data_IF_299916055843
#
_entry.id   IF_299916055843
#
_cell.length_a   1.000
_cell.length_b   1.000
_cell.length_c   1.000
_cell.angle_alpha   90.00
_cell.angle_beta   90.00
_cell.angle_gamma   90.00
#
_symmetry.space_group_name_H-M   'P 1'
#
loop_
_entity.id
_entity.type
_entity.pdbx_description
1 polymer ?
#
# COMPACT_ATOMS: atom_id res chain seq x y z
N UNK A 1 -21.93 25.84 43.58
CA UNK A 1 -22.46 24.49 43.33
C UNK A 1 -22.20 23.25 42.60
N UNK A 2 -21.50 22.36 43.17
CA UNK A 2 -21.94 20.94 42.31
C UNK A 2 -21.04 20.77 41.13
N UNK A 3 -19.52 20.73 41.38
CA UNK A 3 -18.59 19.68 40.35
C UNK A 3 -19.08 17.91 40.22
N UNK A 4 -18.76 17.31 39.33
CA UNK A 4 -18.27 16.20 39.17
C UNK A 4 -17.59 15.49 38.57
N UNK A 5 -16.08 15.81 38.46
CA UNK A 5 -15.54 14.98 37.40
C UNK A 5 -15.03 13.52 38.33
N UNK A 6 -15.24 12.75 37.00
CA UNK A 6 -14.50 11.18 37.94
C UNK A 6 -13.12 11.02 37.10
N UNK A 7 -12.34 10.39 38.04
CA UNK A 7 -10.95 10.02 37.66
C UNK A 7 -11.25 8.95 38.25
N UNK A 8 -10.75 7.65 37.88
CA UNK A 8 -10.27 6.29 38.43
C UNK A 8 -9.06 5.79 38.34
N UNK A 9 -8.44 5.62 39.46
CA UNK A 9 -7.24 5.35 39.52
C UNK A 9 -7.07 3.73 39.54
N UNK A 10 -5.95 3.01 38.70
CA UNK A 10 -5.60 1.93 38.70
C UNK A 10 -4.79 1.72 39.58
N UNK A 11 -5.21 0.29 40.44
CA UNK A 11 -4.06 -0.10 41.51
C UNK A 11 -3.54 -1.18 40.76
N UNK A 12 -2.55 -1.17 41.30
CA UNK A 12 -0.63 -2.23 41.54
C UNK A 12 -0.76 -3.22 42.80
N UNK A 13 -1.48 -4.29 42.68
CA UNK A 13 -0.57 -4.69 43.25
C UNK A 13 0.23 -6.20 43.41
N UNK A 14 1.60 -5.95 44.23
CA UNK A 14 2.60 -6.70 44.50
C UNK A 14 2.81 -7.31 46.13
N UNK A 15 2.42 -8.48 46.02
CA UNK A 15 2.17 -9.41 46.94
C UNK A 15 3.79 -10.08 47.15
N UNK A 16 4.72 -9.55 48.20
CA UNK A 16 5.77 -10.30 49.33
C UNK A 16 5.45 -10.68 50.42
N UNK A 17 5.81 -11.44 50.63
CA UNK A 17 6.32 -12.00 52.12
C UNK A 17 7.14 -13.66 52.78
N UNK A 18 8.45 -13.52 53.09
CA UNK A 18 8.48 -14.05 54.21
C UNK A 18 8.88 -15.63 54.07
N UNK A 19 10.30 -15.45 54.82
CA UNK A 19 11.04 -16.99 54.49
C UNK A 19 10.85 -17.99 56.18
N UNK A 20 11.11 -19.42 55.80
CA UNK A 20 11.83 -19.57 56.94
C UNK A 20 11.60 -21.42 57.16
N UNK A 21 12.72 -22.16 56.52
CA UNK A 21 13.45 -23.47 57.03
C UNK A 21 12.55 -24.76 57.43
N UNK A 22 13.19 -25.51 56.01
CA UNK A 22 13.23 -27.17 56.21
C UNK A 22 12.65 -28.36 57.57
N UNK A 23 12.60 -29.23 57.14
CA UNK A 23 13.43 -30.12 56.56
C UNK A 23 13.26 -31.58 55.35
N UNK A 24 14.26 -31.72 55.08
CA UNK A 24 14.55 -33.04 54.03
C UNK A 24 13.90 -33.87 54.07
N UNK A 25 12.98 -34.79 53.17
CA UNK A 25 13.16 -36.08 52.83
C UNK A 25 12.52 -36.35 51.47
N UNK A 26 13.21 -37.35 50.68
CA UNK A 26 12.92 -38.57 49.74
C UNK A 26 13.09 -38.21 48.80
N UNK A 27 13.97 -38.55 48.11
CA UNK A 27 14.50 -38.56 46.39
C UNK A 27 13.58 -39.64 45.98
N UNK A 28 12.22 -38.99 44.97
CA UNK A 28 11.56 -39.67 44.27
C UNK A 28 11.55 -39.87 43.22
N UNK A 29 12.20 -40.50 42.11
CA UNK A 29 12.65 -40.56 40.86
C UNK A 29 10.81 -40.21 40.01
N UNK A 30 11.04 -39.35 39.46
CA UNK A 30 9.76 -38.84 38.58
C UNK A 30 10.61 -38.55 37.25
N UNK A 31 10.30 -39.33 36.71
CA UNK A 31 11.06 -39.32 35.12
C UNK A 31 10.71 -38.16 34.16
N UNK A 32 11.38 -37.33 33.73
CA UNK A 32 11.98 -36.35 32.72
C UNK A 32 11.22 -37.17 31.60
N UNK A 33 10.15 -37.05 31.31
CA UNK A 33 9.73 -37.09 29.68
C UNK A 33 9.03 -35.87 29.17
N UNK A 34 10.20 -34.87 29.51
CA UNK A 34 10.42 -33.67 28.67
C UNK A 34 10.55 -33.68 27.01
N UNK A 35 9.28 -34.79 26.51
CA UNK A 35 9.36 -34.88 24.96
C UNK A 35 9.19 -33.67 24.38
N UNK A 36 10.59 -32.84 24.37
CA UNK A 36 11.12 -32.15 23.12
C UNK A 36 11.15 -32.77 21.87
N UNK A 37 9.53 -33.01 21.28
CA UNK A 37 9.68 -33.59 20.10
C UNK A 37 9.89 -32.00 19.16
N UNK A 38 11.08 -32.42 18.53
CA UNK A 38 11.11 -31.46 17.37
C UNK A 38 10.87 -31.63 16.50
N UNK A 39 9.79 -30.95 16.29
CA UNK A 39 8.35 -30.56 15.18
C UNK A 39 9.05 -30.88 13.44
N UNK A 40 8.96 -32.12 13.26
CA UNK A 40 9.70 -32.50 11.91
C UNK A 40 8.94 -31.25 10.90
N UNK A 41 10.23 -30.62 10.28
CA UNK A 41 9.76 -29.50 9.18
C UNK A 41 9.71 -30.51 7.72
N UNK A 42 8.81 -31.40 7.80
CA UNK A 42 8.67 -31.75 6.42
C UNK A 42 7.62 -31.34 5.29
N UNK A 43 7.09 -31.92 4.16
CA UNK A 43 6.40 -31.64 3.51
C UNK A 43 4.90 -31.51 3.81
N UNK A 44 4.95 -32.58 4.72
CA UNK A 44 3.58 -33.31 5.51
C UNK A 44 2.91 -31.99 6.17
N UNK A 45 4.44 -31.75 7.33
CA UNK A 45 3.88 -30.27 8.00
C UNK A 45 3.61 -29.11 7.53
N UNK A 46 4.43 -28.80 6.42
CA UNK A 46 3.86 -27.93 5.71
C UNK A 46 2.37 -27.76 5.06
N UNK A 47 2.05 -29.13 4.72
CA UNK A 47 0.68 -29.03 3.79
C UNK A 47 -0.29 -28.95 5.28
N UNK A 48 -0.10 -29.44 6.55
CA UNK A 48 -0.56 -29.01 7.53
C UNK A 48 -1.00 -27.61 8.16
N UNK A 49 0.32 -27.21 8.42
CA UNK A 49 0.59 -25.42 7.99
C UNK A 49 -0.36 -25.12 7.47
N UNK A 50 -0.57 -24.93 6.16
CA UNK A 50 -1.10 -24.53 5.02
C UNK A 50 -2.74 -24.62 5.43
N UNK A 51 -2.97 -26.04 5.45
CA UNK A 51 -4.73 -26.30 5.79
C UNK A 51 -5.06 -25.46 7.45
N UNK A 52 -4.25 -25.71 8.26
CA UNK A 52 -4.84 -24.53 9.32
C UNK A 52 -4.74 -23.22 9.13
N UNK A 53 -3.64 -22.39 8.82
CA UNK A 53 -3.79 -21.12 8.00
C UNK A 53 -5.22 -20.57 7.13
N UNK A 54 -5.65 -21.09 6.41
CA UNK A 54 -6.69 -20.93 5.63
C UNK A 54 -7.58 -21.14 6.36
N UNK A 55 -7.93 -22.46 7.24
CA UNK A 55 -8.86 -22.51 8.01
C UNK A 55 -9.43 -20.84 8.97
N UNK A 56 -8.22 -21.12 9.44
CA UNK A 56 -7.94 -19.63 10.56
C UNK A 56 -8.30 -18.25 9.84
N UNK A 57 -7.59 -17.91 8.61
CA UNK A 57 -7.91 -16.82 7.68
C UNK A 57 -8.92 -17.03 6.85
N UNK A 58 -9.47 -17.96 6.47
CA UNK A 58 -10.93 -18.25 5.93
C UNK A 58 -11.86 -18.11 7.18
N UNK A 59 -12.17 -18.48 8.50
CA UNK A 59 -13.24 -18.33 9.10
C UNK A 59 -12.86 -16.74 9.73
N UNK A 60 -11.69 -15.88 9.82
CA UNK A 60 -11.62 -14.60 10.22
C UNK A 60 -11.98 -13.45 9.18
N UNK A 61 -12.11 -14.09 7.83
CA UNK A 61 -12.10 -13.22 6.69
C UNK A 61 -13.47 -12.89 7.03
N UNK A 62 -14.46 -13.94 6.85
CA UNK A 62 -15.81 -13.81 6.70
C UNK A 62 -16.73 -12.74 8.28
N UNK A 63 -16.23 -12.67 9.35
CA UNK A 63 -15.99 -12.09 10.19
C UNK A 63 -15.70 -10.66 9.91
N UNK A 64 -14.30 -10.09 9.12
CA UNK A 64 -13.89 -8.84 9.06
C UNK A 64 -14.55 -8.12 7.91
N UNK A 65 -14.56 -9.25 6.81
CA UNK A 65 -15.93 -8.39 5.93
C UNK A 65 -17.05 -7.76 6.26
N UNK A 66 -17.56 -8.65 7.20
CA UNK A 66 -19.26 -8.26 7.88
C UNK A 66 -19.22 -6.97 8.71
N UNK A 67 -17.78 -6.67 9.59
CA UNK A 67 -17.96 -5.87 10.37
C UNK A 67 -17.23 -4.49 8.84
N UNK A 68 -16.94 -4.62 8.26
CA UNK A 68 -16.35 -3.62 7.07
C UNK A 68 -17.48 -3.00 6.64
N UNK A 69 -18.10 -3.85 6.01
CA UNK A 69 -19.32 -3.96 5.38
C UNK A 69 -20.54 -2.65 6.18
N UNK A 70 -20.61 -3.21 7.55
CA UNK A 70 -21.26 -2.58 8.92
C UNK A 70 -20.71 -1.00 8.87
N UNK A 71 -19.25 -0.51 8.59
CA UNK A 71 -18.83 0.37 9.20
C UNK A 71 -18.95 1.23 7.92
N UNK A 72 -18.54 0.76 6.44
CA UNK A 72 -19.08 1.35 5.28
C UNK A 72 -20.36 1.63 5.01
N UNK A 73 -21.33 0.90 5.57
CA UNK A 73 -23.01 1.56 5.59
C UNK A 73 -23.38 2.70 6.56
N UNK A 74 -22.78 2.22 8.01
CA UNK A 74 -23.11 3.23 8.86
C UNK A 74 -21.87 4.07 9.73
N UNK A 75 -21.11 4.58 8.80
CA UNK A 75 -20.07 5.34 9.51
C UNK A 75 -20.17 5.70 11.19
N UNK A 76 -19.90 5.04 12.34
CA UNK A 76 -19.85 5.76 13.23
C UNK A 76 -18.61 5.57 14.20
N UNK A 77 -19.04 6.07 15.45
CA UNK A 77 -17.21 5.88 16.13
C UNK A 77 -17.26 4.12 16.73
N UNK A 78 -18.79 3.58 17.37
CA UNK A 78 -18.58 2.24 17.24
C UNK A 78 -18.25 1.67 16.08
N UNK A 79 -18.60 1.87 14.95
CA UNK A 79 -18.23 1.14 13.82
C UNK A 79 -17.03 1.33 13.36
N UNK A 80 -16.25 2.87 13.31
CA UNK A 80 -15.39 2.88 13.17
C UNK A 80 -13.89 1.99 14.58
N UNK A 81 -14.40 1.59 15.25
CA UNK A 81 -13.63 1.28 16.42
C UNK A 81 -13.74 -0.50 16.00
N UNK A 82 -14.95 -0.88 15.52
CA UNK A 82 -15.20 -2.50 15.68
C UNK A 82 -13.76 -2.82 14.33
N UNK A 83 -14.39 -1.88 13.30
CA UNK A 83 -13.54 -1.96 11.88
C UNK A 83 -11.91 -1.78 12.31
N UNK A 84 -11.83 -1.05 13.01
CA UNK A 84 -9.93 -0.39 13.33
C UNK A 84 -9.59 -2.12 14.06
N UNK A 85 -10.16 -2.64 14.98
CA UNK A 85 -10.08 -3.45 15.71
C UNK A 85 -9.83 -5.09 15.29
N UNK A 86 -10.99 -5.13 14.30
CA UNK A 86 -11.04 -6.36 13.31
C UNK A 86 -9.75 -6.21 12.23
N UNK A 87 -9.36 -4.94 11.70
CA UNK A 87 -8.20 -4.72 11.06
C UNK A 87 -6.66 -5.08 11.85
N UNK A 88 -6.55 -4.68 12.74
CA UNK A 88 -5.20 -4.75 13.90
C UNK A 88 -5.42 -6.19 14.04
N UNK A 89 -6.36 -7.12 14.12
CA UNK A 89 -7.00 -8.57 14.31
C UNK A 89 -6.54 -9.35 13.20
N UNK A 90 -6.64 -9.13 11.83
CA UNK A 90 -6.37 -9.53 10.49
C UNK A 90 -4.47 -8.72 10.12
N UNK A 91 -3.97 -8.21 10.61
CA UNK A 91 -2.82 -7.80 10.58
C UNK A 91 -1.93 -8.76 11.33
N UNK A 92 -2.10 -8.86 12.23
CA UNK A 92 -1.58 -9.74 13.37
C UNK A 92 -1.61 -11.16 12.90
N UNK A 93 -2.34 -11.43 12.47
CA UNK A 93 -2.76 -12.92 11.95
C UNK A 93 -1.40 -12.82 10.51
N UNK A 94 -1.75 -12.15 9.43
CA UNK A 94 -0.97 -11.93 8.07
C UNK A 94 0.77 -12.24 8.96
N UNK A 95 0.83 -11.10 9.93
CA UNK A 95 2.19 -10.90 10.02
C UNK A 95 2.21 -12.79 10.61
N UNK A 96 1.69 -13.05 11.48
CA UNK A 96 1.81 -14.60 12.12
C UNK A 96 2.12 -15.30 10.61
N UNK A 97 1.63 -15.95 9.92
CA UNK A 97 0.89 -16.83 8.68
C UNK A 97 2.33 -16.44 7.77
N UNK A 98 2.55 -15.35 7.46
CA UNK A 98 3.79 -14.43 6.63
C UNK A 98 5.15 -15.19 7.26
N UNK A 99 5.30 -15.30 8.81
CA UNK A 99 6.72 -15.67 9.39
C UNK A 99 7.36 -16.58 9.21
N UNK A 100 5.84 -17.44 9.92
CA UNK A 100 6.28 -19.00 9.84
C UNK A 100 6.18 -19.60 8.81
N UNK A 101 5.53 -19.14 7.13
CA UNK A 101 5.71 -19.07 5.70
C UNK A 101 6.89 -19.56 5.80
N UNK A 102 7.75 -18.89 5.48
CA UNK A 102 9.42 -18.43 5.45
C UNK A 102 9.75 -19.70 5.77
N UNK A 103 9.70 -20.67 6.70
CA UNK A 103 10.36 -21.72 7.39
C UNK A 103 10.21 -22.89 6.65
N UNK A 104 9.03 -22.97 6.02
CA UNK A 104 8.09 -24.17 4.96
C UNK A 104 8.15 -23.85 3.58
N UNK A 105 8.78 -22.74 3.67
CA UNK A 105 9.11 -22.49 1.89
C UNK A 105 10.09 -22.66 1.60
N UNK A 106 11.34 -22.69 2.68
CA UNK A 106 13.11 -23.08 2.53
C UNK A 106 12.97 -24.96 1.80
N UNK A 107 12.04 -25.35 2.30
CA UNK A 107 12.06 -27.33 1.80
C UNK A 107 12.12 -27.48 0.74
N UNK A 108 12.68 -28.27 -0.05
CA UNK A 108 13.17 -28.84 -1.36
C UNK A 108 11.84 -29.39 -1.69
N UNK A 109 10.94 -30.29 -1.46
CA UNK A 109 10.65 -30.90 -1.81
C UNK A 109 8.58 -30.90 -1.48
N UNK A 110 8.54 -29.57 -1.64
CA UNK A 110 7.30 -28.92 -1.30
C UNK A 110 6.31 -29.43 -2.66
N UNK A 111 5.54 -29.60 -2.89
CA UNK A 111 3.55 -29.77 -3.93
C UNK A 111 3.49 -28.47 -4.47
N UNK A 112 3.90 -28.02 -5.56
CA UNK A 112 3.06 -26.74 -6.18
C UNK A 112 2.19 -26.02 -5.58
N UNK A 113 0.78 -26.79 -5.20
CA UNK A 113 -0.26 -26.27 -4.31
C UNK A 113 0.65 -25.30 -3.31
N UNK A 114 1.39 -26.31 -2.36
CA UNK A 114 1.97 -26.25 -0.95
C UNK A 114 2.72 -24.89 -1.17
N UNK A 115 3.59 -24.85 -2.24
CA UNK A 115 4.75 -23.78 -2.83
C UNK A 115 3.77 -22.70 -2.90
N UNK A 116 3.04 -23.03 -3.88
CA UNK A 116 1.83 -21.59 -4.02
C UNK A 116 1.20 -20.65 -2.80
N UNK A 117 0.70 -21.73 -2.00
CA UNK A 117 0.24 -21.05 -0.81
C UNK A 117 0.77 -20.51 -0.01
N UNK A 118 2.05 -21.10 0.15
CA UNK A 118 2.87 -20.20 0.94
C UNK A 118 3.52 -19.11 0.43
N UNK A 119 3.94 -18.81 -0.51
CA UNK A 119 4.24 -17.69 -1.27
C UNK A 119 3.07 -16.82 -0.77
N UNK A 120 1.42 -16.91 -1.28
CA UNK A 120 0.38 -15.74 -1.25
C UNK A 120 0.59 -15.88 0.68
N UNK A 121 0.94 -16.45 1.54
CA UNK A 121 0.86 -16.05 2.60
C UNK A 121 2.04 -14.95 3.04
N UNK A 122 3.71 -14.95 2.58
CA UNK A 122 4.39 -14.54 2.17
C UNK A 122 4.32 -12.99 1.85
N UNK A 123 3.52 -13.25 1.04
CA UNK A 123 3.21 -12.16 -0.30
C UNK A 123 1.81 -11.11 0.34
N UNK A 124 1.30 -11.88 1.21
CA UNK A 124 0.45 -10.70 1.79
C UNK A 124 0.71 -9.38 2.65
N UNK A 125 1.93 -9.60 2.73
CA UNK A 125 2.78 -7.93 3.50
C UNK A 125 3.44 -7.06 2.67
N UNK A 126 2.52 -6.25 2.05
CA UNK A 126 2.75 -5.02 1.29
C UNK A 126 4.31 -4.65 1.54
N UNK A 127 4.60 -4.55 2.89
CA UNK A 127 5.54 -3.59 3.60
C UNK A 127 6.06 -4.13 4.51
N UNK A 128 6.26 -5.15 4.39
CA UNK A 128 7.39 -5.85 5.71
C UNK A 128 8.05 -5.27 6.28
N UNK A 129 7.98 -5.19 7.51
CA UNK A 129 9.12 -4.77 8.65
C UNK A 129 9.74 -6.12 9.25
N UNK A 130 11.44 -5.64 9.29
CA UNK A 130 12.67 -6.54 9.84
C UNK A 130 11.93 -6.89 11.30
N UNK A 131 12.05 -8.45 11.69
CA UNK A 131 11.45 -9.17 13.06
C UNK A 131 12.51 -8.32 14.41
N UNK A 132 13.69 -7.75 13.44
CA UNK A 132 14.16 -6.67 14.82
C UNK A 132 13.49 -6.05 15.57
N UNK A 133 13.06 -5.76 17.27
CA UNK A 133 12.87 -5.03 17.89
C UNK A 133 12.55 -3.59 17.36
N UNK A 134 11.08 -2.72 17.20
CA UNK A 134 11.07 -1.65 17.53
C UNK A 134 10.76 -1.36 15.64
N UNK A 135 11.17 -2.30 15.17
CA UNK A 135 11.32 -2.12 13.73
C UNK A 135 9.69 -1.96 12.32
N UNK A 136 9.08 -2.58 13.35
CA UNK A 136 7.38 -2.15 12.95
C UNK A 136 7.25 -1.27 13.21
N UNK A 137 7.05 -0.97 14.60
CA UNK A 137 6.67 0.98 14.90
C UNK A 137 7.56 1.98 13.95
N UNK A 138 9.05 2.02 13.98
CA UNK A 138 9.39 2.81 12.71
C UNK A 138 9.19 2.68 11.48
N UNK A 139 8.78 1.72 10.89
CA UNK A 139 8.47 1.37 9.68
C UNK A 139 6.79 2.12 9.33
N UNK A 140 6.31 1.95 10.33
CA UNK A 140 4.39 1.75 10.39
C UNK A 140 4.93 3.88 11.06
N UNK A 141 5.43 4.14 11.92
CA UNK A 141 5.47 5.88 11.93
C UNK A 141 6.30 6.50 10.76
N UNK A 142 7.03 6.34 9.86
CA UNK A 142 7.62 6.38 8.88
C UNK A 142 6.33 6.66 7.70
N UNK A 143 5.60 5.30 7.15
CA UNK A 143 4.90 5.72 6.16
C UNK A 143 3.18 6.56 6.54
N UNK A 144 3.06 6.37 8.27
CA UNK A 144 2.11 7.19 8.42
C UNK A 144 2.69 8.93 8.14
N UNK A 145 3.80 9.11 8.56
CA UNK A 145 4.75 10.64 8.09
C UNK A 145 4.67 10.53 7.08
N UNK A 146 4.65 10.01 6.28
CA UNK A 146 5.04 10.19 4.20
C UNK A 146 3.82 10.26 3.77
N UNK A 147 2.62 9.38 4.51
CA UNK A 147 1.31 9.35 4.25
C UNK A 147 0.81 11.28 4.69
N UNK A 148 0.92 11.17 5.84
CA UNK A 148 0.42 12.99 6.53
C UNK A 148 1.13 13.79 5.73
N UNK A 149 2.64 13.91 5.67
CA UNK A 149 3.12 14.68 4.83
C UNK A 149 2.39 15.49 3.32
N UNK A 150 2.41 14.33 2.38
CA UNK A 150 1.71 14.42 1.04
C UNK A 150 0.35 15.12 1.57
N UNK A 151 -0.71 14.26 2.03
CA UNK A 151 -2.11 14.82 2.54
C UNK A 151 -2.53 15.85 3.06
N UNK A 152 -1.56 16.50 3.95
CA UNK A 152 -1.87 17.96 4.41
C UNK A 152 -0.71 19.01 3.34
N UNK A 153 0.42 18.25 2.25
CA UNK A 153 0.73 19.17 1.49
C UNK A 153 0.23 20.43 0.95
N UNK A 154 0.54 21.61 0.76
CA UNK A 154 -0.10 22.74 -0.23
C UNK A 154 0.84 23.20 -0.97
N UNK A 155 0.18 22.72 -2.23
CA UNK A 155 0.85 23.99 -3.55
C UNK A 155 0.09 24.92 -3.56
N UNK A 156 0.39 25.66 -5.11
CA UNK A 156 -0.33 27.47 -5.08
C UNK A 156 -1.16 27.39 -6.35
N UNK A 157 -2.32 27.96 -6.03
CA UNK A 157 -2.78 28.69 -7.60
C UNK A 157 -3.04 30.19 -7.53
N UNK A 158 -2.41 30.81 -8.27
CA UNK A 158 -2.27 32.32 -8.22
C UNK A 158 -1.74 33.51 -7.53
N UNK A 159 -1.01 32.70 -6.73
CA UNK A 159 -0.30 32.87 -5.20
C UNK A 159 -1.13 32.76 -4.01
N UNK A 160 -2.44 31.72 -4.29
CA UNK A 160 -3.14 31.18 -2.61
C UNK A 160 -3.00 29.81 -2.39
N UNK A 161 -2.61 29.43 -1.46
CA UNK A 161 -2.47 27.64 -0.97
C UNK A 161 -3.76 27.13 -1.25
N UNK A 162 -3.44 25.87 -1.91
CA UNK A 162 -4.24 24.84 -2.36
C UNK A 162 -3.83 23.40 -1.88
N UNK A 163 -4.85 22.86 -1.97
CA UNK A 163 -4.62 21.24 -1.07
C UNK A 163 -4.23 20.84 -2.26
N UNK A 164 -3.44 19.39 -2.71
CA UNK A 164 -4.09 18.21 -3.32
C UNK A 164 -4.88 18.18 -4.30
N UNK A 165 -6.19 17.66 -3.32
CA UNK A 165 -6.85 17.22 -4.62
C UNK A 165 -7.82 18.45 -5.51
N UNK A 166 -7.56 20.09 -4.51
CA UNK A 166 -8.04 20.69 -4.99
C UNK A 166 -7.55 21.27 -6.62
N UNK A 167 -6.09 21.30 -6.25
CA UNK A 167 -5.30 21.47 -7.40
C UNK A 167 -5.18 20.34 -8.82
N UNK A 168 -5.38 19.01 -8.43
CA UNK A 168 -5.89 18.21 -9.35
C UNK A 168 -7.15 18.66 -10.01
N UNK A 169 -8.53 19.01 -9.26
CA UNK A 169 -9.60 19.16 -10.01
C UNK A 169 -8.66 20.91 -10.81
N UNK A 170 -8.28 21.60 -10.25
CA UNK A 170 -8.44 22.59 -10.99
C UNK A 170 -7.34 22.48 -12.49
N UNK A 171 -6.22 21.84 -11.89
CA UNK A 171 -5.16 21.52 -13.30
C UNK A 171 -6.17 20.95 -14.99
N UNK A 172 -6.80 20.65 -14.25
CA UNK A 172 -8.07 19.28 -15.09
C UNK A 172 -8.59 20.53 -16.16
N UNK A 173 -8.90 21.92 -15.99
CA UNK A 173 -9.50 22.75 -16.16
C UNK A 173 -9.04 24.21 -16.63
N UNK A 174 -7.89 24.59 -15.78
CA UNK A 174 -6.80 25.68 -16.46
C UNK A 174 -5.93 25.43 -17.15
N UNK A 175 -5.47 26.39 -18.16
CA UNK A 175 -4.79 26.75 -19.15
C UNK A 175 -3.87 28.01 -19.68
N UNK A 176 -3.94 28.57 -18.45
CA UNK A 176 -2.82 29.37 -18.01
C UNK A 176 -1.52 28.99 -17.95
N UNK A 177 -0.50 28.31 -18.95
CA UNK A 177 0.68 27.80 -18.64
C UNK A 177 1.45 28.94 -17.73
N UNK A 178 1.62 29.65 -16.93
CA UNK A 178 2.56 30.23 -16.02
C UNK A 178 1.97 29.66 -14.43
N UNK A 179 0.42 29.72 -14.30
CA UNK A 179 -0.42 29.15 -13.24
C UNK A 179 -0.26 27.71 -13.08
N UNK A 180 -0.42 27.08 -14.74
CA UNK A 180 -0.07 25.74 -14.28
C UNK A 180 1.19 25.21 -13.65
N UNK A 181 2.32 25.99 -14.37
CA UNK A 181 3.73 25.69 -14.07
C UNK A 181 4.04 25.99 -12.46
N UNK A 182 3.32 27.38 -11.86
CA UNK A 182 2.58 27.62 -10.46
C UNK A 182 2.08 26.25 -9.66
N UNK A 183 1.28 25.83 -10.05
CA UNK A 183 0.67 24.69 -9.23
C UNK A 183 1.34 23.46 -9.54
N UNK A 184 2.32 22.98 -10.17
CA UNK A 184 3.02 21.62 -10.36
C UNK A 184 4.12 21.79 -9.79
N UNK A 185 5.05 22.85 -10.00
CA UNK A 185 6.36 23.26 -8.77
C UNK A 185 5.80 22.87 -7.89
N UNK A 186 5.11 24.02 -7.20
CA UNK A 186 5.09 24.25 -5.59
C UNK A 186 4.40 23.07 -4.86
N UNK A 187 3.46 22.14 -5.87
CA UNK A 187 2.84 21.20 -5.24
C UNK A 187 4.41 19.96 -5.10
N UNK A 188 5.25 19.98 -6.39
CA UNK A 188 6.50 19.13 -6.28
C UNK A 188 7.24 19.23 -4.95
N UNK A 189 7.05 20.87 -4.61
CA UNK A 189 8.14 20.84 -3.69
C UNK A 189 7.61 20.29 -2.23
N UNK A 190 6.70 19.98 -1.62
CA UNK A 190 6.02 19.13 -0.71
C UNK A 190 6.97 17.66 -0.46
N UNK A 191 7.39 17.01 -1.97
CA UNK A 191 8.25 16.14 -1.78
C UNK A 191 9.91 15.87 -1.22
N UNK A 192 10.46 17.32 -1.61
CA UNK A 192 11.46 17.41 -0.62
C UNK A 192 12.21 16.89 0.30
N UNK A 193 11.47 17.46 1.51
CA UNK A 193 11.17 17.19 3.19
C UNK A 193 10.92 15.71 3.02
N UNK A 194 10.06 15.43 2.05
CA UNK A 194 10.17 13.54 2.52
C UNK A 194 11.22 12.63 2.15
N UNK A 195 11.91 12.98 1.67
CA UNK A 195 13.33 11.98 0.95
C UNK A 195 14.07 11.15 1.89
N UNK A 196 14.27 11.87 3.36
CA UNK A 196 14.99 10.57 4.41
C UNK A 196 13.90 10.12 4.64
N UNK A 197 13.15 10.18 5.01
CA UNK A 197 12.11 9.15 5.60
C UNK A 197 11.54 8.21 4.16
N UNK A 198 11.33 8.33 3.35
CA UNK A 198 11.27 7.52 2.03
C UNK A 198 12.43 6.60 2.09
N UNK A 199 13.51 7.35 2.05
CA UNK A 199 15.03 6.13 2.27
C UNK A 199 14.77 5.52 3.07
N UNK A 200 14.64 5.85 4.53
CA UNK A 200 14.66 4.89 5.30
C UNK A 200 13.59 4.00 5.31
N UNK A 201 12.47 4.60 4.87
CA UNK A 201 11.43 3.43 4.63
C UNK A 201 11.43 2.04 3.89
N UNK A 202 12.37 2.43 2.61
CA UNK A 202 12.61 1.77 1.78
C UNK A 202 13.48 0.36 2.50
N UNK A 203 14.44 1.31 2.56
CA UNK A 203 16.00 0.66 3.77
C UNK A 203 15.47 -0.82 4.96
N UNK A 204 14.13 -0.34 5.58
CA UNK A 204 13.48 -1.22 6.31
C UNK A 204 12.96 -2.01 5.54
N UNK A 205 11.71 -2.03 4.80
CA UNK A 205 11.16 -2.63 3.62
C UNK A 205 12.23 -3.83 2.77
N UNK A 206 12.82 -3.56 2.35
CA UNK A 206 14.41 -3.91 2.25
C UNK A 206 14.91 -5.23 2.84
N UNK A 207 15.14 -5.24 4.18
CA UNK A 207 15.67 -5.80 4.89
C UNK A 207 14.51 -7.41 5.54
N UNK A 208 13.02 -6.11 5.72
CA UNK A 208 11.62 -7.05 5.89
C UNK A 208 11.56 -8.19 4.62
N UNK A 209 11.60 -8.03 3.05
CA UNK A 209 11.32 -8.63 2.13
C UNK A 209 12.58 -9.98 2.19
N UNK A 210 13.82 -9.49 2.32
CA UNK A 210 14.81 -10.44 2.77
C UNK A 210 14.62 -11.56 3.92
N UNK A 211 14.51 -11.27 4.78
CA UNK A 211 13.46 -11.77 5.90
C UNK A 211 12.63 -12.81 5.62
N UNK A 212 11.57 -12.62 4.72
CA UNK A 212 10.72 -13.08 3.69
C UNK A 212 11.26 -14.26 2.99
N UNK A 213 12.99 -14.46 2.89
CA UNK A 213 13.33 -14.92 1.51
C UNK A 213 13.15 -14.26 0.62
N UNK A 214 12.84 -13.13 0.11
CA UNK A 214 13.16 -12.84 -1.50
C UNK A 214 14.35 -11.56 -1.58
N UNK A 215 14.90 -11.20 -2.73
CA UNK A 215 16.38 -10.79 -2.94
C UNK A 215 15.93 -9.30 -2.27
N UNK A 216 15.17 -9.03 -2.28
CA UNK A 216 14.37 -7.42 -2.11
C UNK A 216 12.95 -6.89 -2.42
N UNK A 217 12.53 -5.46 -1.42
CA UNK A 217 11.05 -5.40 -2.20
C UNK A 217 10.49 -5.18 -3.33
N UNK A 218 10.51 -4.80 -4.17
CA UNK A 218 10.88 -5.24 -5.85
C UNK A 218 10.40 -6.75 -6.01
N UNK A 219 10.93 -7.36 -5.75
CA UNK A 219 11.29 -8.77 -6.18
C UNK A 219 10.13 -9.47 -5.84
N UNK A 220 9.73 -8.94 -4.18
CA UNK A 220 8.35 -9.89 -3.49
C UNK A 220 7.46 -8.92 -4.33
N UNK A 221 7.32 -7.96 -4.57
CA UNK A 221 6.26 -7.38 -5.18
C UNK A 221 5.47 -8.34 -6.35
N UNK A 222 6.81 -8.37 -7.38
CA UNK A 222 6.64 -8.77 -8.57
C UNK A 222 6.40 -10.51 -9.02
N UNK A 223 6.67 -11.25 -7.85
CA UNK A 223 6.34 -12.68 -7.47
C UNK A 223 4.51 -12.60 -6.87
N UNK A 224 4.12 -11.45 -7.10
CA UNK A 224 2.64 -11.94 -6.94
C UNK A 224 1.99 -12.34 -8.44
N UNK A 225 2.95 -12.36 -9.20
CA UNK A 225 2.14 -12.91 -10.78
C UNK A 225 2.97 -13.79 -10.56
N UNK A 226 3.16 -14.92 -10.33
CA UNK A 226 3.57 -16.01 -10.57
C UNK A 226 4.56 -16.49 -11.39
N UNK A 227 5.37 -15.81 -11.51
CA UNK A 227 6.71 -15.86 -12.26
C UNK A 227 7.62 -15.38 -11.85
N UNK A 228 8.96 -15.45 -12.34
CA UNK A 228 10.18 -15.11 -11.75
C UNK A 228 10.70 -13.48 -12.06
N UNK A 229 10.81 -12.99 -10.57
CA UNK A 229 10.96 -11.67 -11.07
C UNK A 229 11.87 -11.22 -12.10
N UNK A 230 12.53 -11.75 -13.04
CA UNK A 230 13.14 -11.38 -14.10
C UNK A 230 12.29 -11.68 -15.28
N UNK A 231 11.48 -12.64 -15.15
CA UNK A 231 10.33 -12.95 -16.05
C UNK A 231 9.20 -11.81 -16.44
N UNK A 232 9.41 -11.49 -15.35
CA UNK A 232 8.23 -10.11 -15.23
C UNK A 232 8.80 -9.15 -15.96
N UNK A 233 10.13 -8.68 -15.88
CA UNK A 233 10.39 -7.77 -15.92
C UNK A 233 10.84 -7.77 -17.48
N UNK A 234 11.23 -8.91 -17.76
CA UNK A 234 11.16 -8.94 -19.68
C UNK A 234 9.88 -8.73 -20.29
N UNK A 235 8.76 -9.34 -19.98
CA UNK A 235 7.42 -9.10 -20.21
C UNK A 235 7.13 -8.03 -20.07
N UNK A 236 7.26 -7.16 -19.08
CA UNK A 236 7.34 -5.80 -19.37
C UNK A 236 7.81 -5.19 -20.00
N UNK A 237 9.06 -5.07 -20.39
CA UNK A 237 9.40 -4.48 -21.58
C UNK A 237 9.26 -4.50 -22.58
N UNK A 238 9.04 -6.03 -23.03
CA UNK A 238 8.51 -6.88 -24.57
C UNK A 238 7.11 -5.81 -24.99
N UNK A 239 6.09 -5.77 -23.79
CA UNK A 239 4.65 -4.88 -24.08
C UNK A 239 5.13 -3.61 -24.15
N UNK A 240 5.91 -2.89 -23.20
CA UNK A 240 6.43 -1.71 -23.67
C UNK A 240 6.96 -1.23 -25.02
N UNK A 241 7.26 -2.06 -25.36
CA UNK A 241 8.33 -1.60 -26.85
C UNK A 241 6.83 -1.70 -27.80
N UNK A 242 6.01 -3.36 -27.79
CA UNK A 242 5.40 -3.36 -28.43
C UNK A 242 3.90 -1.80 -28.48
N UNK A 243 3.84 -1.40 -26.99
CA UNK A 243 3.08 -0.23 -27.09
C UNK A 243 3.79 1.46 -27.71
N UNK A 244 4.71 1.39 -27.02
CA UNK A 244 6.00 2.01 -27.76
C UNK A 244 6.05 3.05 -29.53
N UNK A 245 5.24 2.43 -30.24
CA UNK A 245 5.62 3.14 -31.65
C UNK A 245 4.55 3.89 -31.21
N UNK A 246 3.10 3.39 -31.12
CA UNK A 246 1.75 3.94 -30.74
C UNK A 246 1.94 5.22 -29.85
N UNK A 247 2.46 4.90 -28.89
CA UNK A 247 2.74 5.91 -27.83
C UNK A 247 3.75 7.18 -28.04
N UNK A 248 4.63 7.17 -28.87
CA UNK A 248 5.36 8.02 -29.42
C UNK A 248 4.46 8.65 -30.57
N UNK A 249 3.41 8.35 -31.50
CA UNK A 249 2.96 9.35 -32.43
C UNK A 249 1.81 9.62 -31.42
N UNK A 250 1.18 9.35 -30.63
CA UNK A 250 0.23 10.18 -29.77
C UNK A 250 0.95 11.05 -29.48
N UNK A 251 2.06 11.22 -28.04
CA UNK A 251 3.14 11.85 -28.22
C UNK A 251 3.34 13.08 -28.85
N UNK A 252 3.85 12.75 -30.16
CA UNK A 252 4.15 13.60 -31.09
C UNK A 252 3.35 14.44 -31.99
N UNK A 253 2.10 13.89 -31.56
CA UNK A 253 0.34 14.33 -32.17
C UNK A 253 0.23 15.58 -31.19
N UNK A 254 0.36 15.43 -29.78
CA UNK A 254 -0.01 15.76 -28.51
C UNK A 254 0.67 17.08 -28.48
N UNK A 255 2.18 17.08 -28.51
CA UNK A 255 2.96 18.03 -28.79
C UNK A 255 3.10 19.29 -29.38
N UNK A 256 2.64 18.55 -30.85
CA UNK A 256 2.27 19.69 -32.02
C UNK A 256 0.98 20.30 -31.56
N UNK A 257 -0.16 19.82 -30.79
CA UNK A 257 -1.09 20.51 -30.60
C UNK A 257 -1.01 21.32 -29.76
N UNK A 258 -0.23 20.82 -28.01
CA UNK A 258 0.28 21.82 -27.48
C UNK A 258 1.23 22.97 -27.53
N UNK A 259 2.38 22.64 -28.54
CA UNK A 259 2.95 23.62 -29.04
C UNK A 259 2.16 24.96 -30.37
N UNK A 260 1.07 24.35 -30.77
CA UNK A 260 0.53 24.83 -31.68
C UNK A 260 -1.02 26.29 -30.82
N UNK A 261 -1.27 25.39 -29.41
CA UNK A 261 -2.12 26.21 -28.55
C UNK A 261 -1.32 27.56 -27.89
N UNK A 262 0.38 26.82 -27.42
CA UNK A 262 0.53 27.88 -26.40
C UNK A 262 1.75 28.21 -27.20
N UNK A 263 2.31 28.58 -28.08
CA UNK A 263 3.48 28.65 -29.03
C UNK A 263 4.67 27.89 -28.63
N UNK A 264 5.74 27.57 -29.13
CA UNK A 264 7.25 27.15 -29.11
C UNK A 264 7.85 27.73 -28.10
N UNK A 265 7.94 28.63 -27.77
CA UNK A 265 8.47 28.93 -26.14
C UNK A 265 8.03 28.12 -24.80
N UNK A 266 6.53 28.24 -25.14
CA UNK A 266 5.96 27.54 -23.94
C UNK A 266 5.98 26.10 -23.80
N UNK A 267 5.44 25.50 -25.18
CA UNK A 267 6.01 23.92 -25.97
C UNK A 267 6.48 23.93 -26.89
N UNK A 268 8.38 23.16 -26.59
CA UNK A 268 9.11 23.05 -28.08
C UNK A 268 8.33 21.70 -28.92
N UNK A 269 8.63 22.21 -30.05
CA UNK A 269 8.10 21.00 -31.25
C UNK A 269 8.73 19.76 -31.57
N UNK A 270 9.91 20.10 -30.87
CA UNK A 270 10.75 18.62 -30.25
C UNK A 270 10.94 18.62 -28.88
N UNK A 271 11.47 17.22 -28.66
CA UNK A 271 11.96 17.10 -26.72
C UNK A 271 10.72 16.76 -26.43
N UNK A 272 10.64 16.59 -24.97
CA UNK A 272 9.82 15.69 -23.67
C UNK A 272 8.36 16.96 -24.37
N UNK A 273 7.43 16.50 -23.60
CA UNK A 273 5.90 17.25 -23.15
C UNK A 273 6.36 17.97 -21.85
N UNK A 274 5.71 19.02 -21.65
CA UNK A 274 5.58 20.00 -20.13
C UNK A 274 4.73 19.16 -19.07
N UNK A 275 5.05 18.60 -18.01
CA UNK A 275 4.18 17.48 -17.46
C UNK A 275 3.35 18.68 -17.07
N UNK A 276 3.37 19.68 -16.49
CA UNK A 276 2.31 20.54 -15.97
C UNK A 276 0.87 20.93 -16.82
N UNK A 277 0.95 21.02 -18.13
CA UNK A 277 0.43 21.20 -19.65
C UNK A 277 -0.54 19.86 -19.91
N UNK A 278 -0.93 18.99 -19.07
CA UNK A 278 -1.39 17.30 -19.67
C UNK A 278 -2.32 17.27 -18.47
N UNK A 279 -3.37 18.21 -18.24
CA UNK A 279 -4.21 18.29 -16.99
C UNK A 279 -4.49 17.76 -16.31
N UNK A 280 -2.95 16.79 -15.34
CA UNK A 280 -2.93 16.18 -14.17
C UNK A 280 -1.96 16.75 -13.96
N UNK A 281 -2.01 16.39 -12.55
CA UNK A 281 -0.90 16.22 -11.31
C UNK A 281 0.92 15.93 -11.90
N UNK A 282 0.58 14.82 -12.57
CA UNK A 282 1.26 13.30 -12.46
C UNK A 282 1.63 13.01 -13.79
N UNK A 283 0.84 14.04 -15.53
CA UNK A 283 0.64 13.49 -16.73
C UNK A 283 0.23 11.82 -16.59
N UNK A 284 -0.57 11.07 -15.63
CA UNK A 284 -0.34 9.61 -15.60
C UNK A 284 -1.92 9.48 -16.74
N UNK A 285 -2.63 10.53 -17.07
CA UNK A 285 -3.43 10.68 -17.94
C UNK A 285 -3.89 11.95 -18.53
N UNK A 286 -4.08 11.93 -19.84
CA UNK A 286 -4.32 13.39 -20.93
C UNK A 286 -5.60 13.45 -21.19
N UNK A 287 -6.56 12.76 -20.32
CA UNK A 287 -8.20 13.11 -21.04
C UNK A 287 -8.73 14.39 -20.70
N UNK A 288 -8.03 14.97 -19.73
CA UNK A 288 -8.77 16.45 -19.73
C UNK A 288 -8.31 17.48 -20.01
N UNK A 289 -7.43 17.13 -21.31
CA UNK A 289 -6.77 18.05 -22.28
C UNK A 289 -7.44 18.11 -23.74
N UNK A 290 -8.47 16.88 -24.06
CA UNK A 290 -8.90 16.31 -24.74
C UNK A 290 -9.29 17.49 -25.41
N UNK A 291 -10.15 18.22 -25.39
CA UNK A 291 -10.57 19.72 -26.06
C UNK A 291 -9.75 20.68 -26.49
N UNK A 292 -7.84 20.71 -26.17
CA UNK A 292 -7.11 21.40 -26.76
C UNK A 292 -6.26 20.33 -27.93
N UNK A 293 -6.47 19.03 -27.74
CA UNK A 293 -5.45 18.29 -28.50
C UNK A 293 -6.38 16.91 -29.76
N UNK A 294 -7.53 17.10 -29.35
CA UNK A 294 -8.69 16.64 -30.05
C UNK A 294 -8.25 16.63 -31.75
N UNK A 295 -8.46 15.93 -32.61
CA UNK A 295 -8.45 16.17 -34.52
C UNK A 295 -9.36 17.39 -34.56
N UNK A 296 -9.09 17.97 -35.48
CA UNK A 296 -10.00 19.13 -35.96
C UNK A 296 -10.75 17.90 -36.91
N UNK A 297 -12.47 18.12 -36.72
CA UNK A 297 -12.96 17.04 -38.04
C UNK A 297 -13.27 16.22 -38.16
N UNK A 298 -13.49 15.67 -36.52
CA UNK A 298 -13.69 14.06 -36.15
C UNK A 298 -15.41 13.89 -35.60
N UNK A 299 -16.10 15.22 -35.34
CA UNK A 299 -17.47 15.23 -34.90
C UNK A 299 -17.12 15.04 -32.94
N UNK A 300 -18.23 15.03 -32.83
CA UNK A 300 -18.61 14.82 -31.58
C UNK A 300 -18.51 13.30 -31.21
N UNK A 301 -17.38 12.84 -30.66
CA UNK A 301 -17.03 11.30 -30.56
C UNK A 301 -17.96 10.64 -29.22
N UNK A 302 -18.02 11.41 -28.36
CA UNK A 302 -19.08 10.93 -27.19
C UNK A 302 -20.44 11.15 -27.49
N UNK A 303 -21.47 9.70 -26.53
CA UNK A 303 -22.52 9.95 -26.75
C UNK A 303 -22.72 10.43 -24.79
N UNK A 304 -23.13 11.46 -25.10
CA UNK A 304 -23.35 12.12 -23.41
C UNK A 304 -25.09 11.66 -23.26
N UNK A 305 -25.20 10.63 -22.58
CA UNK A 305 -26.88 9.89 -22.63
C UNK A 305 -27.44 10.96 -21.11
N UNK A 306 -26.47 11.64 -20.24
CA UNK A 306 -27.00 12.10 -18.82
C UNK A 306 -27.99 12.74 -19.07
N UNK A 307 -28.48 13.72 -20.52
CA UNK A 307 -29.77 14.75 -20.04
C UNK A 307 -30.70 13.99 -20.65
N UNK A 308 -30.37 12.80 -21.23
CA UNK A 308 -31.42 11.88 -21.56
C UNK A 308 -32.00 10.50 -20.60
N UNK A 309 -31.11 10.00 -19.66
CA UNK A 309 -31.17 9.29 -18.28
C UNK A 309 -32.01 10.34 -17.74
N UNK A 310 -31.54 11.92 -17.06
CA UNK A 310 -32.32 12.82 -16.40
C UNK A 310 -33.60 13.28 -17.28
N UNK A 311 -34.20 13.45 -18.75
CA UNK A 311 -35.48 13.06 -18.78
C UNK A 311 -36.08 11.96 -18.54
N UNK A 312 -35.39 11.05 -18.74
CA UNK A 312 -36.32 9.58 -18.20
C UNK A 312 -36.66 9.43 -17.21
N UNK A 313 -36.04 10.21 -15.90
CA UNK A 313 -35.72 9.54 -14.70
C UNK A 313 -35.47 8.60 -14.25
N UNK A 314 -33.98 8.51 -14.30
CA UNK A 314 -33.52 7.60 -14.26
C UNK A 314 -32.11 8.76 -13.41
#
# INVERSE_FOLDING_TARGET
MTKRSLLVTIALVLAACGTKDAPDQGVGESAGIESAVTRVRDGAAADAFVAAAERELGDFSVYAAKVAWINATYITEDTDWLNARAAAQGTALQVKYASEAVDFAALPDLSVDTRRKLDILRQGIVLPAPRRAGAAEELAMLATRLQSAYAKGKGTHRGAPKRGAELEALMRTERDPDVLREMWTSWHAIGKPMRADYRRLVELANEGARELGFADLGAMWRSNYDMEAQEFAALNDRLWNEVKPLYRQLHCYTRRALSRRYGEAVQAPSGPLRADLLGNMWAQQWDSIYDLVAPQDVGDIGHDLGELLRAANY
#
